data_IF_208470010728
#
_entry.id   IF_208470010728
#
_cell.length_a   1.000
_cell.length_b   1.000
_cell.length_c   1.000
_cell.angle_alpha   90.00
_cell.angle_beta   90.00
_cell.angle_gamma   90.00
#
_symmetry.space_group_name_H-M   'P 1'
#
loop_
_entity.id
_entity.type
_entity.pdbx_description
1 polymer ?
#
# COMPACT_ATOMS: atom_id res chain seq x y z
N UNK A 1 -29.82 60.07 -26.10
CA UNK A 1 -29.46 58.98 -26.21
C UNK A 1 -28.76 58.44 -25.07
N UNK A 2 -28.53 59.03 -23.74
CA UNK A 2 -27.92 58.48 -22.35
C UNK A 2 -28.44 57.06 -21.47
N UNK A 3 -29.86 56.68 -22.34
CA UNK A 3 -30.69 55.55 -21.41
C UNK A 3 -30.27 54.40 -22.10
N UNK A 4 -30.03 54.29 -23.06
CA UNK A 4 -29.40 53.01 -23.73
C UNK A 4 -28.19 52.38 -23.42
N UNK A 5 -27.45 53.09 -23.26
CA UNK A 5 -25.81 52.23 -22.64
C UNK A 5 -25.71 51.64 -21.32
N UNK A 6 -26.74 52.36 -20.33
CA UNK A 6 -26.58 51.93 -18.98
C UNK A 6 -27.07 50.50 -19.05
N UNK A 7 -28.29 50.01 -20.00
CA UNK A 7 -28.88 48.69 -19.68
C UNK A 7 -28.09 47.64 -20.80
N UNK A 8 -27.35 48.22 -21.86
CA UNK A 8 -26.70 47.21 -22.18
C UNK A 8 -25.08 46.97 -21.26
N UNK A 9 -24.77 48.05 -20.24
CA UNK A 9 -23.40 48.08 -19.06
C UNK A 9 -24.11 46.44 -18.49
N UNK A 10 -25.72 47.12 -17.98
CA UNK A 10 -26.56 46.11 -17.21
C UNK A 10 -25.75 44.37 -17.55
N UNK A 11 -26.55 44.79 -18.87
CA UNK A 11 -27.03 42.91 -19.49
C UNK A 11 -25.38 42.71 -20.02
N UNK A 12 -24.43 43.16 -20.06
CA UNK A 12 -23.02 42.64 -19.84
C UNK A 12 -22.04 42.22 -18.44
N UNK A 13 -22.88 43.02 -18.06
CA UNK A 13 -21.88 42.66 -16.44
C UNK A 13 -23.09 41.34 -15.65
N UNK A 14 -24.45 41.17 -16.24
CA UNK A 14 -25.52 39.90 -15.84
C UNK A 14 -24.58 38.32 -16.80
N UNK A 15 -23.76 39.06 -17.77
CA UNK A 15 -23.57 37.65 -18.85
C UNK A 15 -21.93 37.18 -17.83
N UNK A 16 -21.45 38.33 -17.02
CA UNK A 16 -19.60 38.00 -16.61
C UNK A 16 -19.71 37.20 -15.20
N UNK A 17 -21.26 37.22 -14.47
CA UNK A 17 -21.55 36.98 -13.18
C UNK A 17 -21.34 35.23 -13.15
N UNK A 18 -21.71 34.68 -14.84
CA UNK A 18 -21.85 33.12 -14.44
C UNK A 18 -20.99 32.08 -14.68
N UNK A 19 -19.79 32.37 -15.14
CA UNK A 19 -18.30 31.64 -14.49
C UNK A 19 -17.55 31.55 -13.50
N UNK A 20 -18.08 31.91 -12.29
CA UNK A 20 -17.57 31.48 -11.24
C UNK A 20 -18.60 30.07 -10.39
N UNK A 21 -18.95 29.44 -11.34
CA UNK A 21 -19.06 27.83 -11.02
C UNK A 21 -18.09 26.99 -10.26
N UNK A 22 -17.97 27.06 -9.41
CA UNK A 22 -16.45 26.51 -8.65
C UNK A 22 -16.04 25.17 -9.35
N UNK A 23 -14.77 25.38 -9.61
CA UNK A 23 -14.04 23.99 -9.66
C UNK A 23 -14.14 23.33 -8.96
N UNK A 24 -15.82 22.23 -8.91
CA UNK A 24 -15.61 20.81 -7.87
C UNK A 24 -14.25 20.21 -7.43
N UNK A 25 -13.41 20.35 -6.61
CA UNK A 25 -12.41 19.97 -5.89
C UNK A 25 -12.30 18.49 -5.52
N UNK A 26 -13.75 17.52 -6.08
CA UNK A 26 -13.75 16.29 -6.15
C UNK A 26 -14.41 15.64 -7.41
N UNK A 27 -12.68 15.03 -7.99
CA UNK A 27 -12.59 14.12 -8.61
C UNK A 27 -11.17 13.22 -8.42
N UNK A 28 -11.22 12.55 -7.42
CA UNK A 28 -11.23 11.24 -7.09
C UNK A 28 -12.62 10.26 -7.40
N UNK A 29 -12.70 10.37 -8.28
CA UNK A 29 -13.80 9.37 -8.84
C UNK A 29 -12.73 8.09 -8.96
N UNK A 30 -11.93 7.76 -8.47
CA UNK A 30 -11.57 6.33 -8.86
C UNK A 30 -11.92 5.35 -7.59
N UNK A 31 -12.12 5.78 -6.37
CA UNK A 31 -13.01 5.22 -5.89
C UNK A 31 -14.39 5.39 -5.40
N UNK A 32 -15.45 4.34 -5.19
CA UNK A 32 -17.09 4.45 -5.10
C UNK A 32 -17.31 3.56 -4.08
N UNK A 33 -17.86 3.88 -2.77
CA UNK A 33 -18.46 3.16 -2.12
C UNK A 33 -20.32 2.72 -2.45
N UNK A 34 -20.05 1.54 -1.82
CA UNK A 34 -21.81 0.92 -2.16
C UNK A 34 -21.64 -0.61 -0.99
N UNK A 35 -22.47 -1.17 -0.63
CA UNK A 35 -22.43 -2.41 0.29
C UNK A 35 -21.80 -3.45 -0.45
N UNK A 36 -20.84 -3.87 -0.19
CA UNK A 36 -20.42 -5.32 -1.00
C UNK A 36 -20.35 -6.56 -0.15
N UNK A 37 -19.07 -7.73 -0.18
CA UNK A 37 -18.94 -8.76 0.38
C UNK A 37 -18.72 -8.08 1.62
N UNK A 38 -19.27 -9.74 2.57
CA UNK A 38 -18.65 -9.57 3.83
C UNK A 38 -17.25 -9.42 4.59
N UNK A 39 -16.28 -9.57 3.61
CA UNK A 39 -15.57 -9.72 3.98
C UNK A 39 -14.22 -8.49 3.01
N UNK A 40 -15.22 -7.68 3.09
CA UNK A 40 -15.04 -6.38 2.29
C UNK A 40 -15.20 -4.95 3.08
N UNK A 41 -14.42 -3.74 2.58
CA UNK A 41 -14.81 -2.50 3.40
C UNK A 41 -15.80 -1.72 2.97
N UNK A 42 -16.37 -1.77 2.04
CA UNK A 42 -17.42 -1.50 0.89
C UNK A 42 -16.97 -0.16 0.20
N UNK A 43 -15.70 -0.02 -0.28
CA UNK A 43 -14.74 0.67 -0.75
C UNK A 43 -14.15 0.32 -1.66
N UNK A 44 -14.16 0.91 -3.00
CA UNK A 44 -14.28 -0.16 -4.54
C UNK A 44 -13.52 0.95 -5.10
N UNK A 45 -12.50 0.26 -5.81
CA UNK A 45 -11.26 0.91 -6.60
C UNK A 45 -11.80 0.20 -8.16
N UNK A 46 -11.78 0.81 -9.12
CA UNK A 46 -12.15 0.36 -10.31
C UNK A 46 -12.84 -0.77 -10.24
N UNK A 47 -13.87 -0.93 -9.74
CA UNK A 47 -14.77 -1.96 -9.93
C UNK A 47 -14.57 -3.18 -9.18
N UNK A 48 -13.46 -3.31 -8.33
CA UNK A 48 -12.93 -4.43 -7.35
C UNK A 48 -13.47 -3.75 -5.87
N UNK A 49 -14.11 -4.24 -4.94
CA UNK A 49 -14.11 -4.21 -3.93
C UNK A 49 -12.65 -4.36 -3.03
N UNK A 50 -12.18 -3.79 -1.71
CA UNK A 50 -11.42 -3.63 -1.43
C UNK A 50 -11.31 -4.47 -0.11
N UNK A 51 -10.50 -5.22 0.29
CA UNK A 51 -10.95 -6.03 1.30
C UNK A 51 -10.50 -5.95 2.86
N UNK A 52 -11.03 -6.47 3.60
CA UNK A 52 -10.53 -6.19 4.94
C UNK A 52 -9.12 -6.55 5.04
N UNK A 53 -8.42 -5.62 5.72
CA UNK A 53 -7.10 -6.78 6.03
C UNK A 53 -6.78 -7.79 7.22
N UNK A 54 -6.15 -8.35 7.09
CA UNK A 54 -5.81 -9.68 7.70
C UNK A 54 -5.44 -8.89 9.08
N UNK A 55 -6.15 -9.66 10.41
CA UNK A 55 -5.48 -9.27 11.54
C UNK A 55 -4.51 -10.12 12.45
N UNK A 56 -3.76 -9.42 12.73
CA UNK A 56 -2.51 -10.24 13.53
C UNK A 56 -3.13 -11.85 13.84
N UNK A 57 -4.21 -12.13 14.50
CA UNK A 57 -5.00 -13.23 14.87
C UNK A 57 -4.85 -14.22 13.72
N UNK A 58 -4.76 -14.16 12.44
CA UNK A 58 -4.61 -14.78 11.06
C UNK A 58 -2.85 -15.26 11.14
N UNK A 59 -2.31 -14.67 11.63
CA UNK A 59 -0.70 -15.14 11.66
C UNK A 59 -0.19 -16.36 11.31
N UNK A 60 -1.25 -16.81 12.58
CA UNK A 60 -1.11 -18.56 12.05
C UNK A 60 -0.92 -19.42 10.46
N UNK A 61 -1.69 -18.70 9.63
CA UNK A 61 -2.33 -18.83 8.13
C UNK A 61 -1.51 -18.59 7.48
N UNK A 62 -0.70 -17.34 7.91
CA UNK A 62 0.56 -16.89 6.90
C UNK A 62 1.77 -17.84 6.70
N UNK A 63 1.70 -18.54 8.21
CA UNK A 63 3.25 -19.86 8.60
C UNK A 63 2.68 -20.88 8.32
N UNK A 64 1.30 -21.17 7.39
CA UNK A 64 1.01 -22.93 7.42
C UNK A 64 2.10 -23.68 6.66
N UNK A 65 1.73 -24.73 6.94
CA UNK A 65 2.97 -25.71 6.09
C UNK A 65 2.84 -26.20 4.28
N UNK A 66 1.37 -25.78 4.19
CA UNK A 66 1.15 -26.02 2.72
C UNK A 66 1.51 -24.91 2.09
N UNK A 67 1.83 -23.94 2.20
CA UNK A 67 1.63 -22.31 1.84
C UNK A 67 2.92 -22.59 0.47
N UNK A 68 4.13 -23.29 0.81
CA UNK A 68 5.02 -23.03 0.00
C UNK A 68 4.20 -24.10 -1.39
N UNK A 69 3.88 -24.85 -1.50
CA UNK A 69 2.89 -25.59 -2.59
C UNK A 69 1.60 -25.19 -2.67
N UNK A 70 0.98 -24.27 -1.89
CA UNK A 70 -0.14 -23.13 -2.51
C UNK A 70 0.59 -22.11 -3.64
N UNK A 71 1.38 -21.31 -3.26
CA UNK A 71 2.17 -19.86 -3.82
C UNK A 71 3.33 -20.22 -4.36
N UNK A 72 3.85 -21.25 -4.44
CA UNK A 72 5.01 -21.60 -4.78
C UNK A 72 6.28 -20.34 -4.49
N UNK A 73 6.36 -19.85 -3.33
CA UNK A 73 7.13 -18.72 -2.83
C UNK A 73 8.54 -18.47 -3.17
N UNK A 74 8.87 -20.23 -3.09
CA UNK A 74 10.66 -20.42 -3.44
C UNK A 74 10.70 -20.17 -5.20
N UNK A 75 9.65 -20.09 -5.90
CA UNK A 75 9.51 -19.88 -7.35
C UNK A 75 10.05 -18.26 -7.42
N UNK A 76 9.13 -17.62 -6.72
CA UNK A 76 8.66 -15.99 -6.37
C UNK A 76 9.90 -15.83 -6.20
N UNK A 77 10.05 -15.95 -5.00
CA UNK A 77 11.71 -15.58 -4.66
C UNK A 77 12.89 -15.12 -5.70
N UNK A 78 13.45 -16.58 -6.07
CA UNK A 78 14.27 -17.17 -7.37
C UNK A 78 14.31 -16.24 -8.73
N UNK A 79 12.92 -15.83 -8.83
CA UNK A 79 12.33 -14.80 -9.50
C UNK A 79 12.73 -13.12 -9.56
N UNK A 80 12.60 -13.50 -8.33
CA UNK A 80 13.41 -11.58 -7.61
C UNK A 80 14.56 -11.10 -8.20
N UNK A 81 15.33 -12.46 -8.25
CA UNK A 81 17.19 -12.56 -8.79
C UNK A 81 17.52 -11.33 -7.72
N UNK A 82 17.08 -11.40 -6.69
CA UNK A 82 17.94 -10.63 -5.31
C UNK A 82 19.53 -11.47 -5.75
N UNK A 83 20.10 -9.66 -5.59
CA UNK A 83 21.66 -9.82 -5.36
C UNK A 83 21.89 -9.57 -3.98
N UNK A 84 23.47 -9.84 -3.70
CA UNK A 84 23.40 -9.70 -2.04
C UNK A 84 23.76 -8.49 -1.05
N UNK A 85 23.97 -7.46 -2.02
CA UNK A 85 23.42 -5.77 -1.90
C UNK A 85 22.87 -5.63 -2.19
N UNK A 86 21.49 -6.15 -2.43
CA UNK A 86 20.66 -5.52 -2.93
C UNK A 86 19.60 -5.06 -1.23
N UNK A 87 18.46 -3.74 -1.76
CA UNK A 87 18.02 -3.47 -0.28
C UNK A 87 16.36 -3.51 -0.95
N UNK A 88 15.73 -4.39 -0.45
CA UNK A 88 14.18 -5.13 -0.20
C UNK A 88 13.77 -4.42 0.66
N UNK A 89 12.10 -3.86 0.25
CA UNK A 89 10.85 -3.72 0.96
C UNK A 89 10.04 -4.74 0.67
N UNK A 90 9.51 -5.61 2.02
CA UNK A 90 8.19 -6.54 2.03
C UNK A 90 6.98 -5.29 2.10
N UNK A 91 6.15 -5.37 1.37
CA UNK A 91 5.29 -4.34 1.98
C UNK A 91 3.73 -5.13 2.09
N UNK A 92 3.08 -4.89 3.41
CA UNK A 92 2.65 -5.77 4.04
C UNK A 92 3.27 -7.42 4.45
N UNK A 93 3.92 -7.06 5.54
CA UNK A 93 4.67 -7.97 5.53
C UNK A 93 4.24 -9.55 6.48
N UNK A 94 3.57 -9.06 7.00
CA UNK A 94 3.05 -9.77 7.81
C UNK A 94 3.85 -10.54 9.07
N UNK A 95 3.96 -11.87 8.99
CA UNK A 95 4.23 -12.41 9.68
C UNK A 95 6.07 -12.73 9.44
N UNK A 96 6.41 -12.27 8.59
CA UNK A 96 7.86 -12.14 7.58
C UNK A 96 8.26 -13.11 6.76
N UNK A 97 6.92 -13.67 6.69
CA UNK A 97 7.67 -15.10 6.20
C UNK A 97 8.39 -15.00 4.73
N UNK A 98 8.26 -14.08 3.65
CA UNK A 98 9.13 -13.18 2.79
C UNK A 98 10.37 -12.88 2.98
N UNK A 99 10.15 -12.37 4.25
CA UNK A 99 11.43 -11.16 4.67
C UNK A 99 12.30 -12.51 5.21
N UNK A 100 12.45 -13.44 5.80
CA UNK A 100 13.39 -14.31 6.27
C UNK A 100 14.10 -15.11 5.08
N UNK A 101 13.21 -15.44 3.97
CA UNK A 101 13.18 -15.55 2.92
C UNK A 101 14.59 -14.92 1.84
N UNK A 102 14.12 -13.71 1.31
CA UNK A 102 14.81 -13.09 1.31
C UNK A 102 16.23 -12.26 2.06
N UNK A 103 16.26 -12.38 3.37
CA UNK A 103 17.33 -11.93 4.47
C UNK A 103 18.59 -12.43 3.84
N UNK A 104 18.40 -13.73 3.63
CA UNK A 104 19.71 -15.00 3.53
C UNK A 104 20.56 -14.48 1.93
N UNK A 105 19.38 -14.36 1.00
CA UNK A 105 20.12 -13.91 -0.22
C UNK A 105 20.69 -12.24 -0.10
N UNK A 106 20.03 -11.25 0.51
CA UNK A 106 21.01 -10.53 0.26
C UNK A 106 21.44 -9.54 1.73
N UNK A 107 22.44 -10.93 1.65
CA UNK A 107 23.36 -10.51 3.04
C UNK A 107 24.10 -9.47 3.46
N UNK A 108 24.87 -8.79 2.55
CA UNK A 108 25.51 -7.54 2.53
C UNK A 108 24.26 -5.92 2.02
N UNK A 109 23.18 -6.32 2.19
CA UNK A 109 21.84 -5.31 1.65
C UNK A 109 21.31 -5.49 3.12
N UNK A 110 19.84 -4.98 2.99
CA UNK A 110 19.03 -4.91 3.69
C UNK A 110 17.34 -5.23 3.29
N UNK A 111 17.01 -6.12 4.31
CA UNK A 111 15.39 -6.05 4.20
C UNK A 111 14.72 -5.47 5.02
N UNK A 112 13.83 -4.83 4.62
CA UNK A 112 12.68 -3.83 5.03
C UNK A 112 11.63 -4.79 5.38
N UNK A 113 10.57 -4.60 6.66
CA UNK A 113 9.49 -5.32 6.61
C UNK A 113 8.61 -4.06 7.05
N UNK A 114 7.91 -4.13 6.32
CA UNK A 114 6.62 -2.82 6.64
C UNK A 114 5.32 -3.22 6.73
N UNK A 115 4.91 -3.26 7.78
CA UNK A 115 3.17 -3.64 7.92
C UNK A 115 2.45 -2.77 8.86
N UNK A 116 1.61 -1.92 8.80
CA UNK A 116 0.47 -1.20 9.20
C UNK A 116 0.59 -1.58 10.66
N UNK A 117 0.40 -2.82 11.17
CA UNK A 117 0.60 -3.56 12.45
C UNK A 117 1.41 -3.62 13.68
N UNK A 118 1.75 -3.08 14.28
CA UNK A 118 2.48 -3.38 14.98
C UNK A 118 2.91 -5.11 15.98
N UNK A 119 1.49 -5.62 16.08
CA UNK A 119 2.04 -6.88 16.59
C UNK A 119 2.52 -7.69 15.43
N UNK A 120 2.24 -7.48 14.24
CA UNK A 120 2.71 -8.75 13.12
C UNK A 120 4.42 -8.21 13.10
N UNK A 121 4.87 -6.76 13.22
CA UNK A 121 6.34 -6.05 13.41
C UNK A 121 7.16 -7.29 14.25
N UNK A 122 6.17 -6.84 15.63
CA UNK A 122 7.08 -7.71 16.85
C UNK A 122 7.00 -9.44 16.58
N UNK A 123 6.41 -9.66 15.88
CA UNK A 123 6.65 -11.25 15.71
C UNK A 123 7.73 -11.29 14.50
N UNK A 124 8.18 -10.41 14.16
CA UNK A 124 9.14 -10.31 12.87
C UNK A 124 10.58 -10.04 13.93
N UNK A 125 10.48 -8.90 14.59
CA UNK A 125 11.41 -8.69 15.41
C UNK A 125 11.85 -10.11 16.18
N UNK A 126 10.66 -10.82 17.07
CA UNK A 126 11.30 -12.12 18.01
C UNK A 126 11.65 -12.90 17.18
N UNK A 127 11.45 -13.27 15.82
CA UNK A 127 12.30 -13.68 15.06
C UNK A 127 13.47 -13.90 14.55
N UNK A 128 13.81 -12.31 14.26
CA UNK A 128 15.22 -11.46 13.86
C UNK A 128 15.99 -11.57 15.39
N UNK A 129 15.96 -11.47 16.75
CA UNK A 129 16.59 -12.02 17.46
C UNK A 129 16.77 -13.66 17.87
N UNK A 130 16.22 -14.27 17.84
CA UNK A 130 16.26 -15.69 18.35
C UNK A 130 17.02 -16.61 17.03
N UNK A 131 16.73 -15.92 15.80
CA UNK A 131 17.51 -16.23 14.45
C UNK A 131 18.80 -15.51 14.39
N UNK A 132 19.36 -14.44 15.41
CA UNK A 132 20.39 -13.77 15.09
C UNK A 132 20.08 -13.20 13.48
N UNK A 133 19.21 -13.02 12.86
CA UNK A 133 19.39 -11.95 11.69
C UNK A 133 19.50 -10.50 11.95
N UNK A 134 20.80 -9.76 10.91
CA UNK A 134 20.82 -8.56 11.31
C UNK A 134 20.21 -7.56 10.00
N UNK A 135 20.37 -8.38 8.84
CA UNK A 135 19.98 -7.49 7.48
C UNK A 135 18.72 -7.60 7.40
N UNK A 136 17.42 -7.34 8.57
CA UNK A 136 16.55 -7.02 8.58
C UNK A 136 15.67 -5.98 9.75
N UNK A 137 14.98 -5.06 8.70
CA UNK A 137 14.32 -3.74 9.79
C UNK A 137 13.44 -3.76 9.75
N UNK A 138 12.35 -3.63 10.54
CA UNK A 138 11.12 -3.60 10.98
C UNK A 138 10.52 -2.21 10.56
N UNK A 139 9.43 -1.91 10.28
CA UNK A 139 9.15 -0.36 10.07
C UNK A 139 7.19 -0.21 9.72
N UNK A 140 6.75 0.84 11.06
CA UNK A 140 5.50 0.47 11.18
C UNK A 140 4.75 1.47 10.14
N UNK A 141 4.41 0.90 9.17
CA UNK A 141 3.66 1.79 7.82
C UNK A 141 2.54 2.63 7.80
N UNK A 142 1.50 3.02 7.24
CA UNK A 142 0.22 3.48 7.46
C UNK A 142 -0.43 3.19 5.73
N UNK A 143 -1.59 3.32 5.75
CA UNK A 143 -2.25 3.37 4.19
C UNK A 143 -2.04 4.38 3.51
N UNK A 144 -1.15 5.44 4.24
CA UNK A 144 -0.53 6.34 3.22
C UNK A 144 1.05 6.41 2.91
N UNK A 145 1.93 5.93 4.14
CA UNK A 145 3.34 6.23 3.82
C UNK A 145 3.66 4.70 4.51
N UNK A 146 4.64 4.30 3.59
CA UNK A 146 5.65 3.16 4.08
C UNK A 146 7.01 3.89 4.96
N UNK A 147 6.79 4.71 5.00
CA UNK A 147 8.34 5.82 5.77
C UNK A 147 9.70 5.70 5.22
N UNK A 148 9.58 4.61 4.09
CA UNK A 148 10.80 4.63 3.76
C UNK A 148 11.05 5.90 2.70
N UNK A 149 12.77 5.96 2.62
CA UNK A 149 12.84 7.42 1.81
C UNK A 149 12.93 7.01 0.08
N UNK A 150 12.27 8.50 -1.01
CA UNK A 150 12.71 8.04 -2.32
C UNK A 150 14.00 7.43 -2.52
N UNK A 151 13.35 6.35 -3.63
CA UNK A 151 14.55 5.62 -4.29
C UNK A 151 15.63 5.35 -3.04
N UNK A 152 15.47 4.46 -2.53
CA UNK A 152 16.08 3.95 -1.09
C UNK A 152 16.01 2.47 -0.94
N UNK A 153 15.30 1.78 -2.12
CA UNK A 153 15.10 0.42 -2.22
C UNK A 153 15.11 -0.07 -3.68
N UNK A 154 15.77 -1.46 -4.08
CA UNK A 154 16.35 -1.80 -5.30
C UNK A 154 15.16 -2.63 -5.48
N UNK A 155 14.67 -3.14 -4.66
CA UNK A 155 12.91 -4.35 -4.80
C UNK A 155 11.80 -4.04 -3.82
N UNK A 156 11.09 -4.24 -4.72
CA UNK A 156 9.82 -4.01 -3.47
C UNK A 156 8.76 -5.54 -3.67
N UNK A 157 8.59 -6.03 -2.79
CA UNK A 157 7.94 -7.58 -2.78
C UNK A 157 6.05 -6.60 -2.15
N UNK A 158 4.79 -7.56 -3.01
CA UNK A 158 3.59 -7.20 -2.40
C UNK A 158 3.32 -8.23 -2.45
N UNK A 159 3.04 -9.36 -1.60
CA UNK A 159 2.12 -10.34 -1.50
C UNK A 159 0.56 -10.56 -1.30
N UNK A 160 -0.56 -10.09 -1.42
CA UNK A 160 -1.78 -10.44 -1.32
C UNK A 160 -1.67 -9.24 -0.32
N UNK A 161 -1.28 -7.90 -0.52
CA UNK A 161 -1.71 -6.38 -0.12
C UNK A 161 -2.09 -5.68 -0.65
N UNK A 162 -2.02 -5.99 -1.69
CA UNK A 162 -2.48 -5.08 -2.95
C UNK A 162 -4.42 -4.78 -3.27
N UNK A 163 -5.05 -6.00 -2.60
CA UNK A 163 -6.66 -5.99 -2.36
C UNK A 163 -6.60 -5.18 -1.39
N UNK A 164 -6.17 -5.02 -0.27
CA UNK A 164 -6.42 -4.25 1.46
C UNK A 164 -6.46 -2.77 1.02
#
# INVERSE_FOLDING_TARGET
MKKFNILFLLFTILILSNECLGQNPNTDKKYTFKRGDDNGIGKWYMGREIAYVMGFEGIGWLERSDREKEENVSNLIQNMRIKSNDTIADIGAGSGYHVFRMAPLAEKGQVYAVDIQSEMLMSIEKTKESSKIRNVETILGSEKSIYLPKNSVDKILMVDVYHE
#
